data_IF_233926686601
#
_entry.id   IF_233926686601
#
_cell.length_a   1.000
_cell.length_b   1.000
_cell.length_c   1.000
_cell.angle_alpha   90.00
_cell.angle_beta   90.00
_cell.angle_gamma   90.00
#
_symmetry.space_group_name_H-M   'P 1'
#
loop_
_entity.id
_entity.type
_entity.pdbx_description
1 polymer ?
#
# COMPACT_ATOMS: atom_id res chain seq x y z
N UNK A 1 -13.22 -18.37 33.66
CA UNK A 1 -12.00 -18.02 34.33
C UNK A 1 -11.59 -16.86 34.63
N UNK A 2 -12.11 -15.53 34.80
CA UNK A 2 -11.74 -14.59 35.21
C UNK A 2 -11.23 -13.63 36.47
N UNK A 3 -11.70 -14.32 37.67
CA UNK A 3 -11.44 -14.04 38.74
C UNK A 3 -11.37 -15.11 40.14
N UNK A 4 -11.41 -16.62 39.62
CA UNK A 4 -11.50 -17.48 40.50
C UNK A 4 -13.04 -17.83 41.02
N UNK A 5 -13.96 -17.10 40.82
CA UNK A 5 -15.74 -17.01 41.16
C UNK A 5 -16.41 -17.33 40.42
N UNK A 6 -17.14 -18.56 41.03
CA UNK A 6 -17.78 -19.49 40.56
C UNK A 6 -18.88 -18.44 40.13
N UNK A 7 -19.08 -17.87 39.05
CA UNK A 7 -20.04 -17.50 38.07
C UNK A 7 -21.59 -18.51 38.08
N UNK A 8 -21.81 -18.15 39.66
CA UNK A 8 -23.78 -18.62 39.64
C UNK A 8 -24.55 -18.61 38.37
N UNK A 9 -24.60 -19.22 37.49
CA UNK A 9 -25.39 -19.34 35.65
C UNK A 9 -26.95 -19.46 36.77
N UNK A 10 -27.65 -18.73 36.43
CA UNK A 10 -29.45 -18.94 36.48
C UNK A 10 -29.88 -19.82 35.03
N UNK A 11 -29.33 -19.74 33.91
CA UNK A 11 -29.47 -20.21 32.75
C UNK A 11 -29.13 -19.15 31.24
N UNK A 12 -30.22 -19.52 30.46
CA UNK A 12 -29.89 -18.53 29.35
C UNK A 12 -31.11 -18.10 28.86
N UNK A 13 -31.25 -16.86 27.98
CA UNK A 13 -32.62 -16.30 27.86
C UNK A 13 -31.95 -15.70 26.26
N UNK A 14 -33.48 -15.62 25.34
CA UNK A 14 -32.86 -15.12 23.85
C UNK A 14 -34.16 -13.60 23.91
N UNK A 15 -33.22 -13.11 23.85
CA UNK A 15 -34.06 -11.54 23.86
C UNK A 15 -33.37 -10.98 22.51
N UNK A 16 -34.26 -9.95 22.08
CA UNK A 16 -34.56 -9.27 20.82
C UNK A 16 -33.44 -8.13 21.20
N UNK A 17 -32.70 -7.82 21.02
CA UNK A 17 -31.72 -6.71 21.91
C UNK A 17 -31.55 -5.73 20.05
N UNK A 18 -31.89 -4.14 19.97
CA UNK A 18 -31.47 -3.06 19.27
C UNK A 18 -30.22 -2.51 19.05
N UNK A 19 -29.80 -2.40 17.87
CA UNK A 19 -28.63 -2.02 17.66
C UNK A 19 -28.76 -0.74 16.14
N UNK A 20 -28.29 0.22 16.11
CA UNK A 20 -28.28 1.12 15.43
C UNK A 20 -29.52 1.23 14.28
N UNK A 21 -30.87 0.82 14.97
CA UNK A 21 -32.23 0.68 14.39
C UNK A 21 -32.54 -0.30 13.37
N UNK A 22 -31.60 -1.72 13.70
CA UNK A 22 -31.62 -3.39 13.39
C UNK A 22 -31.42 -4.28 14.64
N UNK A 23 -32.88 -5.00 14.49
CA UNK A 23 -33.27 -6.31 16.05
C UNK A 23 -32.66 -7.37 15.49
N UNK A 24 -32.04 -7.76 16.37
CA UNK A 24 -31.06 -9.23 16.57
C UNK A 24 -31.54 -9.96 17.69
N UNK A 25 -31.73 -11.27 17.30
CA UNK A 25 -31.90 -11.95 18.33
C UNK A 25 -31.02 -12.91 18.66
N UNK A 26 -30.69 -12.22 20.52
CA UNK A 26 -29.29 -13.07 20.99
C UNK A 26 -29.61 -13.80 21.88
N UNK A 27 -28.79 -14.74 22.04
CA UNK A 27 -29.27 -15.93 23.63
C UNK A 27 -27.58 -15.07 24.31
N UNK A 28 -28.46 -14.67 25.88
CA UNK A 28 -27.46 -14.37 26.81
C UNK A 28 -27.92 -15.30 27.36
N UNK A 29 -26.48 -15.16 28.39
CA UNK A 29 -26.45 -16.31 29.49
C UNK A 29 -26.64 -15.45 30.75
N UNK A 30 -28.00 -15.61 32.03
CA UNK A 30 -27.74 -15.01 32.87
C UNK A 30 -27.20 -15.74 34.17
N UNK A 31 -26.75 -14.53 34.80
CA UNK A 31 -25.78 -15.19 36.02
C UNK A 31 -26.29 -14.02 37.24
N UNK A 32 -26.15 -14.88 38.33
CA UNK A 32 -26.00 -13.84 39.55
C UNK A 32 -24.73 -13.23 40.29
N UNK A 33 -24.87 -11.90 39.85
CA UNK A 33 -23.67 -11.28 39.65
C UNK A 33 -24.10 -9.66 39.89
N UNK A 34 -23.10 -9.16 40.72
CA UNK A 34 -22.91 -7.64 40.74
C UNK A 34 -22.38 -6.70 40.03
N UNK A 35 -21.94 -7.52 38.72
CA UNK A 35 -20.62 -6.74 37.66
C UNK A 35 -21.44 -6.64 36.48
N UNK A 36 -20.65 -5.09 35.52
CA UNK A 36 -21.22 -4.98 34.49
C UNK A 36 -21.62 -6.27 33.74
N UNK A 37 -22.83 -6.48 32.76
CA UNK A 37 -22.82 -7.48 31.90
C UNK A 37 -22.27 -7.02 30.63
N UNK A 38 -21.02 -8.34 30.20
CA UNK A 38 -20.19 -8.42 29.16
C UNK A 38 -20.56 -9.10 28.09
N UNK A 39 -20.56 -8.32 26.34
CA UNK A 39 -20.89 -8.84 25.67
C UNK A 39 -19.49 -9.72 24.83
N UNK A 40 -20.02 -11.41 24.85
CA UNK A 40 -19.24 -11.95 24.15
C UNK A 40 -19.00 -11.69 22.49
N UNK A 41 -16.88 -12.13 22.01
CA UNK A 41 -16.84 -11.41 21.04
C UNK A 41 -17.79 -12.05 19.79
N UNK A 42 -18.70 -12.99 19.88
CA UNK A 42 -19.38 -13.84 19.01
C UNK A 42 -20.56 -12.95 18.49
N UNK A 43 -21.23 -12.32 19.55
CA UNK A 43 -22.39 -11.66 19.80
C UNK A 43 -21.66 -9.91 19.17
N UNK A 44 -21.02 -9.50 19.41
CA UNK A 44 -19.90 -8.37 19.06
C UNK A 44 -20.07 -8.64 17.66
N UNK A 45 -19.16 -9.69 17.14
CA UNK A 45 -18.94 -9.64 15.49
C UNK A 45 -20.90 -9.60 14.92
N UNK A 46 -21.85 -10.49 15.50
CA UNK A 46 -23.07 -10.25 15.29
C UNK A 46 -23.89 -9.14 14.80
N UNK A 47 -23.74 -8.36 16.05
CA UNK A 47 -24.06 -6.83 16.14
C UNK A 47 -23.20 -5.81 15.19
N UNK A 48 -22.24 -6.37 14.86
CA UNK A 48 -21.83 -5.97 13.85
C UNK A 48 -20.73 -4.25 14.97
N UNK A 49 -20.44 -4.72 16.18
CA UNK A 49 -20.06 -3.71 17.09
C UNK A 49 -18.49 -3.73 16.92
N UNK A 50 -17.77 -4.73 16.08
CA UNK A 50 -16.81 -4.95 15.74
C UNK A 50 -16.20 -5.39 14.36
N UNK A 51 -15.75 -4.43 13.82
CA UNK A 51 -15.18 -4.50 12.46
C UNK A 51 -13.68 -5.00 12.18
N UNK A 52 -13.68 -6.33 11.85
CA UNK A 52 -12.26 -7.04 11.31
C UNK A 52 -11.76 -6.79 9.95
N UNK A 53 -11.15 -5.84 10.00
CA UNK A 53 -10.74 -5.16 8.81
C UNK A 53 -9.21 -6.00 8.30
N UNK A 54 -9.39 -7.82 8.08
CA UNK A 54 -8.11 -8.72 7.84
C UNK A 54 -7.59 -8.58 6.74
N UNK A 55 -8.64 -7.72 5.66
CA UNK A 55 -8.08 -7.16 3.89
C UNK A 55 -9.05 -5.95 4.10
N UNK A 56 -8.17 -4.97 3.50
CA UNK A 56 -8.50 -3.73 3.19
C UNK A 56 -8.76 -4.63 1.53
N UNK A 57 -10.13 -4.87 1.23
CA UNK A 57 -10.85 -4.92 0.06
C UNK A 57 -10.81 -3.47 -0.40
N UNK A 58 -9.19 -3.24 -1.05
CA UNK A 58 -9.34 -1.93 -1.75
C UNK A 58 -10.17 -2.56 -3.01
N UNK A 59 -11.46 -1.81 -2.87
CA UNK A 59 -13.08 -1.60 -3.69
C UNK A 59 -12.46 -1.56 -5.06
N UNK A 60 -12.33 -2.65 -5.74
CA UNK A 60 -13.03 -2.32 -7.00
C UNK A 60 -13.11 -1.04 -8.12
N UNK A 61 -12.06 -0.38 -7.47
CA UNK A 61 -11.42 1.02 -8.63
C UNK A 61 -10.57 -0.15 -9.54
N UNK A 62 -10.15 -0.80 -10.71
CA UNK A 62 -9.84 -1.24 -11.39
C UNK A 62 -8.54 -1.00 -11.56
N UNK A 63 -7.27 -0.36 -10.88
CA UNK A 63 -6.19 0.46 -11.09
C UNK A 63 -5.20 -0.74 -10.06
N UNK A 64 -4.75 -1.99 -10.94
CA UNK A 64 -4.20 -2.67 -10.24
C UNK A 64 -2.80 -2.06 -10.39
N UNK A 65 -1.18 -2.56 -9.59
CA UNK A 65 0.03 -1.42 -10.49
C UNK A 65 0.38 -1.83 -11.80
N UNK A 66 -0.16 -3.23 -12.39
CA UNK A 66 0.06 -3.35 -13.72
C UNK A 66 -0.72 -1.84 -14.89
N UNK A 67 -1.97 -1.67 -14.45
CA UNK A 67 -2.78 -0.93 -14.92
C UNK A 67 -2.15 0.90 -14.69
N UNK A 68 -1.42 0.89 -13.84
CA UNK A 68 -1.01 2.29 -13.36
C UNK A 68 -0.34 2.36 -13.83
N UNK A 69 1.14 1.72 -13.79
CA UNK A 69 2.50 1.27 -14.56
C UNK A 69 1.99 1.37 -16.40
N UNK A 70 0.96 1.29 -16.55
CA UNK A 70 0.67 1.04 -18.37
C UNK A 70 0.31 2.31 -18.69
N UNK A 71 -0.46 3.06 -17.66
CA UNK A 71 -1.14 4.24 -17.88
C UNK A 71 -0.31 5.40 -18.14
N UNK A 72 1.09 5.25 -17.14
CA UNK A 72 2.17 5.92 -16.92
C UNK A 72 3.21 5.33 -17.55
N UNK A 73 2.73 4.94 -18.67
CA UNK A 73 4.24 3.91 -19.04
C UNK A 73 5.34 5.20 -19.75
N UNK A 74 4.68 6.42 -20.15
CA UNK A 74 5.95 7.51 -20.68
C UNK A 74 6.57 7.60 -19.38
N UNK A 75 6.55 7.65 -18.30
CA UNK A 75 7.24 7.70 -16.80
C UNK A 75 8.26 7.26 -16.70
N UNK A 76 7.30 6.12 -17.00
CA UNK A 76 8.37 4.94 -15.97
C UNK A 76 9.49 4.16 -17.22
N UNK A 77 9.38 4.57 -18.52
CA UNK A 77 10.32 4.58 -20.03
C UNK A 77 11.08 5.30 -20.25
N UNK A 78 12.16 5.04 -20.88
CA UNK A 78 13.33 6.11 -21.73
C UNK A 78 14.17 6.93 -20.61
N UNK A 79 15.03 7.37 -21.07
CA UNK A 79 16.32 8.36 -20.60
C UNK A 79 15.30 9.56 -20.04
N UNK A 80 14.30 9.91 -20.26
CA UNK A 80 13.95 11.47 -19.92
C UNK A 80 13.86 12.30 -21.03
N UNK A 81 13.25 13.33 -21.28
CA UNK A 81 13.92 14.43 -22.47
C UNK A 81 13.14 15.53 -21.77
N UNK A 82 14.32 16.56 -20.89
CA UNK A 82 13.53 17.82 -21.03
C UNK A 82 13.07 18.99 -21.92
N UNK A 83 11.58 19.11 -21.94
CA UNK A 83 10.73 20.40 -22.66
C UNK A 83 11.47 21.07 -23.27
N UNK A 84 12.67 21.68 -22.58
CA UNK A 84 12.50 23.03 -22.71
C UNK A 84 14.19 22.95 -23.34
N UNK A 85 14.29 23.92 -24.35
CA UNK A 85 15.55 23.83 -24.56
C UNK A 85 16.37 24.77 -23.89
N UNK A 86 17.95 24.13 -23.25
CA UNK A 86 18.80 24.78 -22.67
C UNK A 86 19.63 25.53 -23.78
N UNK A 87 20.26 26.98 -23.16
CA UNK A 87 20.99 27.86 -23.77
C UNK A 87 22.03 27.50 -22.85
N UNK A 88 22.84 26.86 -23.40
CA UNK A 88 24.23 26.65 -22.51
C UNK A 88 25.38 28.63 -22.58
N UNK A 89 25.43 29.13 -22.21
CA UNK A 89 26.06 30.29 -21.82
C UNK A 89 27.71 30.20 -21.31
N UNK A 90 28.75 30.72 -22.37
CA UNK A 90 30.13 30.56 -22.07
C UNK A 90 30.55 31.96 -21.03
N UNK A 91 31.61 31.84 -20.44
CA UNK A 91 31.75 32.96 -19.18
C UNK A 91 32.53 33.56 -20.08
N UNK A 92 32.80 34.79 -20.09
CA UNK A 92 33.88 35.54 -20.97
C UNK A 92 35.36 35.63 -20.65
N UNK A 93 35.79 35.34 -21.58
CA UNK A 93 37.61 34.75 -22.08
C UNK A 93 37.22 33.30 -21.69
N UNK A 94 36.61 32.26 -21.62
CA UNK A 94 36.31 30.78 -21.57
C UNK A 94 37.18 30.36 -23.00
N UNK A 95 38.11 29.74 -22.59
CA UNK A 95 39.46 28.87 -23.41
C UNK A 95 39.02 27.54 -23.72
N UNK A 96 38.80 27.08 -24.89
CA UNK A 96 38.78 26.01 -25.68
C UNK A 96 39.20 24.78 -25.42
N UNK A 97 39.62 23.86 -24.87
CA UNK A 97 40.35 22.94 -24.11
C UNK A 97 40.09 21.31 -24.71
N UNK A 98 41.18 20.95 -25.72
CA UNK A 98 40.95 19.94 -26.28
C UNK A 98 41.45 18.61 -25.52
N UNK A 99 40.66 18.40 -24.90
CA UNK A 99 41.69 16.53 -24.19
C UNK A 99 41.41 15.90 -25.10
N UNK A 100 43.25 14.89 -25.14
CA UNK A 100 43.74 13.63 -25.91
C UNK A 100 42.59 12.53 -25.16
N UNK A 101 42.34 11.58 -25.93
CA UNK A 101 41.52 10.75 -25.73
C UNK A 101 42.27 9.77 -24.53
N UNK A 102 41.39 9.20 -23.54
CA UNK A 102 41.92 8.09 -22.89
C UNK A 102 42.15 6.70 -23.14
N UNK A 103 42.69 6.15 -22.95
CA UNK A 103 43.12 4.34 -22.73
C UNK A 103 42.10 3.97 -21.81
N UNK A 104 41.62 2.76 -22.80
CA UNK A 104 40.39 2.29 -22.00
C UNK A 104 40.66 0.71 -21.75
N UNK A 105 40.68 -0.11 -20.85
CA UNK A 105 41.01 -1.29 -21.08
C UNK A 105 40.48 -2.40 -22.19
N UNK A 106 41.37 -3.21 -23.03
CA UNK A 106 40.61 -4.19 -24.15
C UNK A 106 38.98 -5.02 -23.51
N UNK A 107 39.06 -4.93 -22.43
CA UNK A 107 37.88 -5.81 -21.63
C UNK A 107 36.64 -4.70 -21.51
N UNK A 108 36.85 -3.53 -21.13
CA UNK A 108 35.76 -2.52 -21.30
C UNK A 108 35.24 -1.72 -22.76
N UNK A 109 36.28 -2.53 -24.10
CA UNK A 109 35.60 -1.48 -25.14
C UNK A 109 34.24 -2.48 -25.52
N UNK A 110 34.10 -3.27 -25.52
CA UNK A 110 32.91 -3.63 -26.47
C UNK A 110 31.80 -3.43 -25.55
N UNK A 111 31.72 -3.26 -24.15
CA UNK A 111 30.39 -3.18 -23.81
C UNK A 111 30.41 -1.51 -23.74
N UNK A 112 31.56 -0.89 -23.89
CA UNK A 112 31.27 0.46 -24.11
C UNK A 112 30.77 0.92 -25.32
N UNK A 113 31.21 0.04 -26.35
CA UNK A 113 30.65 0.08 -28.05
C UNK A 113 29.21 0.10 -27.77
N UNK A 114 28.98 -1.05 -27.27
CA UNK A 114 27.20 -1.65 -27.06
C UNK A 114 26.42 -0.39 -26.72
N UNK A 115 27.57 0.02 -25.52
CA UNK A 115 26.32 1.13 -25.05
C UNK A 115 25.86 2.31 -25.65
N UNK A 116 27.27 2.86 -26.43
CA UNK A 116 27.49 4.34 -27.14
C UNK A 116 26.49 3.66 -28.79
N UNK A 117 26.71 2.65 -29.03
CA UNK A 117 25.89 2.27 -30.13
C UNK A 117 24.26 2.21 -30.01
N UNK A 118 23.70 1.79 -28.86
CA UNK A 118 22.67 1.80 -27.85
C UNK A 118 22.18 3.66 -28.05
N UNK A 119 22.75 4.46 -26.88
CA UNK A 119 22.27 5.76 -27.21
C UNK A 119 21.93 6.44 -28.69
N UNK A 120 23.55 6.24 -29.46
CA UNK A 120 23.16 6.68 -30.53
C UNK A 120 21.81 6.41 -31.51
N UNK A 121 21.24 5.31 -31.19
CA UNK A 121 19.46 5.07 -31.72
C UNK A 121 18.58 5.48 -30.58
N UNK A 122 18.69 6.38 -29.31
CA UNK A 122 18.02 6.79 -28.81
C UNK A 122 17.86 8.21 -29.36
N UNK A 123 16.83 8.41 -30.08
CA UNK A 123 16.43 10.01 -30.68
C UNK A 123 15.65 10.81 -30.04
#
# INVERSE_FOLDING_TARGET
SYDNQELSCLGNIVLDSEIDGKKYRIKYVVVKTESVPILGLIACVKLNLIKRVNNLQVGLASDTKESFVNKHKNVFTGVGKFPKKLTLELKENAKSVINSVRRIPESVKPKLKEVLDRLKKIK
#
